data_IF_900737833062
#
_entry.id   IF_900737833062
#
_cell.length_a   1.000
_cell.length_b   1.000
_cell.length_c   1.000
_cell.angle_alpha   90.00
_cell.angle_beta   90.00
_cell.angle_gamma   90.00
#
_symmetry.space_group_name_H-M   'P 1'
#
loop_
_entity.id
_entity.type
_entity.pdbx_description
1 polymer ?
#
# COMPACT_ATOMS: atom_id res chain seq x y z
N UNK A 1 -4.10 -0.17 20.67
CA UNK A 1 -3.56 -0.72 19.48
C UNK A 1 -2.06 0.18 19.31
N UNK A 2 -1.47 -0.78 19.02
CA UNK A 2 0.37 -0.73 18.45
C UNK A 2 0.39 -0.62 16.98
N UNK A 3 1.31 -0.32 16.65
CA UNK A 3 1.90 0.41 15.40
C UNK A 3 2.51 -1.30 14.83
N UNK A 4 3.03 -1.61 13.56
CA UNK A 4 3.09 -2.57 12.79
C UNK A 4 3.97 -1.89 12.02
N UNK A 5 5.08 -2.78 12.28
CA UNK A 5 6.03 -2.63 12.06
C UNK A 5 7.26 -4.02 11.17
N UNK A 6 7.44 -4.44 9.91
CA UNK A 6 8.05 -5.26 9.08
C UNK A 6 9.08 -5.12 8.50
N UNK A 7 10.57 -5.07 8.79
CA UNK A 7 11.51 -4.65 8.16
C UNK A 7 11.63 -5.71 6.47
N UNK A 8 12.26 -5.07 6.18
CA UNK A 8 12.50 -5.34 4.44
C UNK A 8 13.25 -6.38 4.18
N UNK A 9 13.71 -7.02 3.09
CA UNK A 9 14.55 -7.69 2.96
C UNK A 9 15.21 -7.64 1.05
N UNK A 10 15.69 -8.45 0.61
CA UNK A 10 15.75 -8.85 -0.55
C UNK A 10 14.42 -8.92 -1.78
N UNK A 11 13.83 -9.92 -0.93
CA UNK A 11 12.42 -9.83 -1.54
C UNK A 11 11.63 -9.74 -1.24
N UNK A 12 11.11 -8.85 0.52
CA UNK A 12 10.41 -8.70 1.19
C UNK A 12 10.23 -7.13 1.20
N UNK A 13 8.90 -6.76 1.61
CA UNK A 13 8.93 -4.77 1.39
C UNK A 13 9.16 -4.58 3.00
N UNK A 14 9.63 -3.54 3.34
CA UNK A 14 9.17 -2.97 4.58
C UNK A 14 8.03 -2.19 4.38
N UNK A 15 7.26 -2.51 5.37
CA UNK A 15 6.05 -2.16 6.02
C UNK A 15 5.99 -1.31 7.14
N UNK A 16 5.14 -0.26 7.22
CA UNK A 16 5.42 -0.03 8.52
C UNK A 16 3.78 1.25 8.50
N UNK A 17 3.02 0.75 10.18
CA UNK A 17 1.62 0.86 9.60
C UNK A 17 1.75 1.40 11.18
N UNK A 18 1.21 3.05 11.14
CA UNK A 18 1.52 3.74 12.27
C UNK A 18 0.09 3.99 12.46
N UNK A 19 -0.43 4.21 13.92
CA UNK A 19 -1.51 4.86 14.69
C UNK A 19 -1.72 6.09 14.58
N UNK A 20 -0.44 6.72 14.09
CA UNK A 20 -0.98 8.05 13.52
C UNK A 20 -1.67 8.45 12.33
N UNK A 21 -1.82 7.30 11.62
CA UNK A 21 -2.59 7.16 10.26
C UNK A 21 -1.45 7.34 9.09
N UNK A 22 -0.05 7.09 9.46
CA UNK A 22 0.92 6.98 8.16
C UNK A 22 1.41 5.65 7.82
N UNK A 23 0.88 5.25 6.81
CA UNK A 23 1.39 3.89 6.29
C UNK A 23 2.24 3.76 4.92
N UNK A 24 2.89 2.87 4.82
CA UNK A 24 3.73 2.68 4.25
C UNK A 24 4.03 1.36 3.55
N UNK A 25 4.49 1.63 2.60
CA UNK A 25 4.70 0.02 1.64
C UNK A 25 5.54 -0.01 0.72
N UNK A 26 7.17 -0.24 1.18
CA UNK A 26 8.25 -0.09 0.21
C UNK A 26 9.02 -0.51 0.07
N UNK A 27 9.86 -1.18 -0.54
CA UNK A 27 11.08 -1.94 -1.44
C UNK A 27 10.36 -3.35 -2.48
N UNK A 28 10.86 -4.73 -2.46
CA UNK A 28 10.53 -5.23 -3.25
C UNK A 28 9.52 -6.41 -2.91
N UNK A 29 8.26 -6.53 -3.40
CA UNK A 29 7.47 -7.19 -3.07
C UNK A 29 7.42 -8.73 -3.74
N UNK A 30 8.23 -9.74 -3.32
CA UNK A 30 8.08 -10.85 -3.90
C UNK A 30 8.17 -12.45 -2.94
N UNK A 31 6.91 -11.99 -2.02
CA UNK A 31 7.05 -13.19 -0.62
C UNK A 31 7.13 -14.40 -1.43
N UNK A 32 7.13 -15.86 -1.45
CA UNK A 32 6.53 -16.85 -1.46
C UNK A 32 5.37 -17.11 -1.16
N UNK A 33 5.06 -16.68 0.00
CA UNK A 33 3.30 -16.76 0.30
C UNK A 33 2.56 -15.60 0.54
N UNK A 34 2.15 -14.93 -0.49
CA UNK A 34 1.77 -13.37 -0.44
C UNK A 34 0.92 -13.60 0.61
N UNK A 35 -0.65 -14.44 0.75
CA UNK A 35 -1.42 -14.32 1.55
C UNK A 35 -1.35 -14.71 2.98
N UNK A 36 0.15 -15.63 3.26
CA UNK A 36 0.41 -15.36 4.70
C UNK A 36 1.30 -14.02 4.68
N UNK A 37 2.03 -13.42 4.12
CA UNK A 37 2.71 -12.47 3.81
C UNK A 37 1.75 -11.36 4.67
N UNK A 38 0.77 -11.33 4.07
CA UNK A 38 -0.42 -9.72 4.34
C UNK A 38 -1.60 -10.02 5.31
N UNK A 39 -1.35 -11.54 6.44
CA UNK A 39 -2.02 -11.87 7.31
C UNK A 39 -1.97 -10.33 8.56
N UNK A 40 -0.94 -10.16 8.61
CA UNK A 40 -0.72 -9.73 9.84
C UNK A 40 -1.30 -7.99 9.18
N UNK A 41 -0.98 -7.68 7.72
CA UNK A 41 -1.33 -6.11 7.62
C UNK A 41 -2.42 -5.93 7.79
N UNK A 42 -3.59 -6.90 6.63
CA UNK A 42 -4.81 -6.82 6.44
C UNK A 42 -5.57 -6.81 7.77
N UNK A 43 -5.30 -7.58 9.02
CA UNK A 43 -5.40 -7.58 10.01
C UNK A 43 -5.37 -6.31 11.11
N UNK A 44 -4.28 -6.05 10.50
CA UNK A 44 -3.83 -4.59 11.20
C UNK A 44 -5.08 -3.57 10.93
N UNK A 45 -5.33 -3.07 9.54
CA UNK A 45 -5.99 -2.27 9.07
C UNK A 45 -7.21 -3.03 8.99
N UNK A 46 -7.79 -3.53 9.20
CA UNK A 46 -9.30 -4.17 9.55
C UNK A 46 -9.59 -3.60 11.07
N UNK A 47 -8.79 -3.61 12.02
CA UNK A 47 -9.09 -2.61 13.06
C UNK A 47 -8.25 -1.57 13.15
N UNK A 48 -7.85 -1.11 12.77
CA UNK A 48 -7.61 0.66 12.55
C UNK A 48 -8.62 1.22 11.61
N UNK A 49 -8.81 2.50 12.02
CA UNK A 49 -9.29 3.77 11.47
C UNK A 49 -8.60 4.95 11.98
N UNK A 50 -8.80 6.01 11.10
CA UNK A 50 -8.39 7.42 11.57
C UNK A 50 -9.41 8.64 10.71
N UNK A 51 -8.91 9.66 11.28
CA UNK A 51 -9.86 10.54 10.44
C UNK A 51 -9.16 10.89 8.66
N UNK A 52 -7.81 11.15 8.94
CA UNK A 52 -7.15 10.89 7.56
C UNK A 52 -6.08 10.06 7.90
N UNK A 53 -6.04 9.49 6.55
CA UNK A 53 -4.99 8.10 6.53
C UNK A 53 -4.29 8.55 5.27
N UNK A 54 -2.52 8.80 5.61
CA UNK A 54 -1.64 9.04 4.39
C UNK A 54 -1.30 7.56 4.02
N UNK A 55 -1.32 7.00 2.73
CA UNK A 55 -0.85 6.12 2.47
C UNK A 55 0.76 6.59 1.46
N UNK A 56 1.34 5.90 1.91
CA UNK A 56 2.86 5.97 0.43
C UNK A 56 3.52 4.19 0.27
N UNK A 57 3.19 3.84 -1.13
CA UNK A 57 3.22 3.04 -1.92
C UNK A 57 4.91 3.11 -2.79
N UNK A 58 5.79 2.11 -2.64
CA UNK A 58 7.18 2.59 -3.21
C UNK A 58 7.60 1.32 -3.74
N UNK A 59 7.26 0.50 -4.42
CA UNK A 59 7.18 -0.46 -4.95
C UNK A 59 8.21 -1.01 -6.01
N UNK A 60 9.82 -1.43 -5.56
CA UNK A 60 10.21 -1.97 -7.02
C UNK A 60 9.71 -2.94 -7.92
N UNK A 61 9.60 -3.52 -7.50
CA UNK A 61 8.42 -4.96 -8.12
C UNK A 61 7.25 -5.35 -7.26
N UNK A 62 6.76 -6.06 -7.88
CA UNK A 62 5.34 -7.06 -6.79
C UNK A 62 4.95 -7.89 -7.90
N UNK A 63 4.70 -9.12 -7.80
CA UNK A 63 3.71 -10.06 -8.66
C UNK A 63 2.23 -9.63 -8.74
N UNK A 64 2.06 -10.73 -9.47
CA UNK A 64 0.41 -10.58 -9.50
C UNK A 64 -0.57 -10.82 -8.18
N UNK A 65 0.08 -12.30 -6.99
CA UNK A 65 -0.44 -12.47 -5.46
C UNK A 65 -0.16 -11.01 -4.84
N UNK A 66 0.36 -10.47 -4.64
CA UNK A 66 0.64 -8.78 -4.13
C UNK A 66 -0.06 -8.09 -4.28
N UNK A 67 -0.40 -8.30 -5.89
CA UNK A 67 -1.69 -7.15 -6.66
C UNK A 67 -2.78 -7.14 -6.45
N UNK A 68 -3.33 -8.39 -5.67
CA UNK A 68 -4.44 -8.66 -5.01
C UNK A 68 -4.58 -8.16 -3.65
N UNK A 69 -3.30 -8.30 -3.27
CA UNK A 69 -3.49 -8.54 -1.36
C UNK A 69 -3.29 -6.56 -1.51
N UNK A 70 -2.72 -6.22 -2.27
CA UNK A 70 -2.97 -4.73 -2.13
C UNK A 70 -4.33 -3.81 -2.54
N UNK A 71 -4.68 -4.93 -3.35
CA UNK A 71 -6.02 -4.50 -3.51
C UNK A 71 -6.81 -4.47 -2.74
N UNK A 72 -7.24 -5.73 -1.55
CA UNK A 72 -7.52 -6.26 -0.25
C UNK A 72 -7.49 -4.78 0.80
N UNK A 73 -6.02 -4.58 0.27
CA UNK A 73 -5.49 -3.66 1.91
C UNK A 73 -6.79 -2.49 1.27
N UNK A 74 -6.34 -2.05 0.36
CA UNK A 74 -7.18 -0.52 -0.39
C UNK A 74 -8.04 -0.76 -0.75
N UNK A 75 -9.05 -1.60 -0.66
CA UNK A 75 -10.37 -1.66 -0.25
C UNK A 75 -10.79 -1.82 0.86
N UNK A 76 -10.46 -2.28 1.79
CA UNK A 76 -10.90 -2.48 3.51
C UNK A 76 -10.52 -0.81 3.91
N UNK A 77 -9.68 -0.30 3.30
CA UNK A 77 -9.70 1.24 3.74
C UNK A 77 -10.78 2.29 3.02
N UNK A 78 -11.06 1.92 2.29
CA UNK A 78 -12.14 2.41 1.58
C UNK A 78 -13.27 2.12 1.92
N UNK A 79 -13.78 1.37 2.23
CA UNK A 79 -14.81 0.55 3.04
C UNK A 79 -15.43 0.96 4.55
N UNK A 80 -14.36 1.31 4.94
CA UNK A 80 -14.32 1.72 6.69
C UNK A 80 -14.75 3.54 6.70
N UNK A 81 -16.02 2.99 6.63
CA UNK A 81 -16.56 4.98 6.66
C UNK A 81 -15.91 5.84 7.87
N UNK A 82 -15.30 5.35 8.47
CA UNK A 82 -15.06 6.25 9.85
C UNK A 82 -13.24 6.51 9.14
N UNK A 83 -12.92 6.27 8.24
CA UNK A 83 -11.78 7.07 7.62
C UNK A 83 -12.32 7.90 6.68
N UNK A 84 -12.31 8.99 7.00
CA UNK A 84 -12.73 10.92 6.05
C UNK A 84 -12.33 11.25 5.10
N UNK A 85 -10.83 10.97 4.90
CA UNK A 85 -9.39 11.44 4.25
C UNK A 85 -8.66 10.38 3.73
N UNK A 86 -8.93 9.91 2.81
CA UNK A 86 -7.44 8.96 2.36
C UNK A 86 -6.49 9.15 1.29
N UNK A 87 -5.88 9.73 1.64
CA UNK A 87 -4.38 9.77 0.52
C UNK A 87 -3.31 8.74 0.38
N UNK A 88 -3.27 8.80 -0.65
CA UNK A 88 -2.46 8.00 -1.20
C UNK A 88 -1.31 8.70 -2.65
N UNK A 89 -0.13 8.08 -2.35
CA UNK A 89 1.03 8.56 -3.03
C UNK A 89 1.49 7.58 -3.46
N UNK A 90 1.31 7.11 -4.60
CA UNK A 90 1.70 6.58 -5.69
C UNK A 90 3.26 6.60 -6.11
N UNK A 91 4.21 6.24 -5.75
CA UNK A 91 6.30 6.44 -6.46
C UNK A 91 6.37 5.16 -7.44
N UNK A 92 6.55 5.77 -8.23
CA UNK A 92 7.30 5.15 -9.44
C UNK A 92 8.40 5.59 -9.93
N UNK A 93 9.39 4.72 -10.08
CA UNK A 93 11.15 4.79 -11.24
C UNK A 93 10.63 5.72 -12.64
N UNK A 94 11.20 7.06 -12.76
CA UNK A 94 11.26 7.23 -14.33
C UNK A 94 11.77 5.83 -15.53
N UNK A 95 10.66 6.19 -16.17
CA UNK A 95 11.07 5.08 -17.09
C UNK A 95 10.08 3.99 -16.99
N UNK A 96 9.55 4.03 -15.59
CA UNK A 96 8.99 2.22 -15.29
C UNK A 96 7.56 2.79 -15.32
N UNK A 97 6.95 2.48 -16.87
CA UNK A 97 5.59 2.62 -17.57
C UNK A 97 4.87 1.61 -16.53
N UNK A 98 5.25 0.31 -16.46
CA UNK A 98 4.54 -0.97 -16.04
C UNK A 98 3.82 -0.46 -14.64
N UNK A 99 4.79 0.00 -13.51
CA UNK A 99 4.08 0.60 -12.44
C UNK A 99 3.19 1.98 -12.26
N UNK A 100 3.77 2.80 -13.46
CA UNK A 100 2.43 4.15 -13.28
C UNK A 100 1.37 3.09 -13.79
N UNK A 101 1.30 2.17 -14.70
CA UNK A 101 -0.19 1.28 -14.80
C UNK A 101 -0.35 0.89 -13.78
N UNK A 102 0.15 0.12 -13.19
CA UNK A 102 -0.32 -0.68 -12.17
C UNK A 102 -1.49 0.79 -10.97
N UNK A 103 -0.08 1.92 -10.81
CA UNK A 103 -0.89 2.62 -9.84
C UNK A 103 -2.06 3.76 -10.11
N UNK A 104 -2.72 3.67 -12.14
CA UNK A 104 -3.71 4.45 -12.49
C UNK A 104 -4.81 2.95 -12.54
N UNK A 105 -4.38 2.04 -12.31
CA UNK A 105 -5.35 0.66 -12.47
C UNK A 105 -5.82 0.99 -11.06
N UNK A 106 -4.74 1.33 -9.96
CA UNK A 106 -5.86 0.88 -8.28
C UNK A 106 -6.55 2.63 -8.25
N UNK A 107 -5.90 3.62 -8.87
CA UNK A 107 -6.64 4.75 -8.71
C UNK A 107 -8.32 4.72 -9.19
N UNK A 108 -7.98 3.71 -10.17
CA UNK A 108 -9.87 3.50 -11.45
C UNK A 108 -10.54 3.01 -10.08
N UNK A 109 -9.84 1.35 -9.18
CA UNK A 109 -10.33 0.68 -8.33
C UNK A 109 -10.44 1.47 -7.13
N UNK A 110 -10.11 1.93 -6.85
CA UNK A 110 -10.38 3.07 -5.78
C UNK A 110 -10.55 4.40 -5.49
N UNK A 111 -12.19 5.05 -6.27
CA UNK A 111 -12.02 6.37 -6.75
C UNK A 111 -12.48 7.33 -5.22
N UNK A 112 -12.45 6.43 -3.85
CA UNK A 112 -12.61 7.45 -2.78
C UNK A 112 -11.19 7.84 -2.65
N UNK A 113 -9.97 7.41 -2.87
CA UNK A 113 -8.77 8.05 -2.25
C UNK A 113 -8.49 9.37 -3.32
N UNK A 114 -8.07 9.99 -2.56
CA UNK A 114 -7.21 11.00 -3.67
C UNK A 114 -5.50 10.76 -3.58
N UNK A 115 -5.53 9.75 -5.27
CA UNK A 115 -4.83 9.25 -5.43
C UNK A 115 -3.21 10.36 -6.17
N UNK A 116 -2.28 10.70 -5.84
CA UNK A 116 -1.44 10.88 -6.19
C UNK A 116 -0.13 10.41 -6.85
N UNK A 117 0.70 10.85 -7.95
CA UNK A 117 1.65 10.03 -8.43
C UNK A 117 3.22 10.88 -8.35
N UNK A 118 4.16 10.22 -7.92
CA UNK A 118 5.56 10.89 -7.68
C UNK A 118 6.11 10.20 -8.71
N UNK A 119 6.97 11.01 -9.38
CA UNK A 119 8.07 9.98 -10.22
C UNK A 119 9.38 10.36 -9.55
N UNK A 120 10.40 9.63 -9.21
CA UNK A 120 11.53 9.88 -9.05
C UNK A 120 12.71 9.53 -10.15
N UNK A 121 14.28 9.80 -9.77
CA UNK A 121 15.13 9.70 -10.71
C UNK A 121 15.56 8.20 -10.64
N UNK A 122 16.55 7.70 -11.28
CA UNK A 122 17.22 6.39 -10.85
C UNK A 122 18.30 6.58 -9.60
#
# INVERSE_FOLDING_TARGET
MEDLFIQGTDSLPTVSLKTTGELKIAGRALPEDAVKFFVPILDWITGFSAEEINIEINLDYFNTSVSKQLLDFFKIIEQNRANKVVNLKWMYEDGDEEMLESGELYQELVPGFHFTFHKFAE
#
